data_IF_804576605516
#
_entry.id   IF_804576605516
#
_cell.length_a   1.000
_cell.length_b   1.000
_cell.length_c   1.000
_cell.angle_alpha   90.00
_cell.angle_beta   90.00
_cell.angle_gamma   90.00
#
_symmetry.space_group_name_H-M   'P 1'
#
loop_
_entity.id
_entity.type
_entity.pdbx_description
1 polymer ?
#
# COMPACT_ATOMS: atom_id res chain seq x y z
N UNK A 1 18.84 -9.24 13.31
CA UNK A 1 17.66 -10.13 12.79
C UNK A 1 16.47 -10.07 14.02
N UNK A 2 16.40 -9.97 15.03
CA UNK A 2 14.87 -9.97 15.80
C UNK A 2 14.19 -8.71 15.06
N UNK A 3 14.40 -7.20 14.17
CA UNK A 3 13.67 -6.35 14.15
C UNK A 3 13.23 -6.92 12.80
N UNK A 4 13.67 -7.47 11.81
CA UNK A 4 13.43 -8.40 10.84
C UNK A 4 12.52 -9.27 11.01
N UNK A 5 12.23 -10.50 12.28
CA UNK A 5 11.54 -11.09 12.46
C UNK A 5 10.43 -10.77 13.18
N UNK A 6 10.69 -9.48 14.17
CA UNK A 6 9.01 -8.71 14.80
C UNK A 6 8.32 -8.10 13.34
N UNK A 7 8.89 -7.61 12.10
CA UNK A 7 8.16 -7.13 11.02
C UNK A 7 7.54 -8.40 10.26
N UNK A 8 8.27 -9.91 10.15
CA UNK A 8 7.18 -10.58 9.80
C UNK A 8 6.24 -11.17 10.55
N UNK A 9 6.47 -11.17 11.87
CA UNK A 9 5.17 -11.59 13.06
C UNK A 9 4.06 -10.52 12.68
N UNK A 10 4.73 -8.87 12.63
CA UNK A 10 3.24 -7.88 12.34
C UNK A 10 2.43 -7.92 11.23
N UNK A 11 3.09 -8.36 10.48
CA UNK A 11 2.79 -8.88 8.59
C UNK A 11 1.45 -10.34 8.87
N UNK A 12 2.53 -11.37 9.44
CA UNK A 12 2.06 -12.50 9.55
C UNK A 12 0.74 -12.03 10.32
N UNK A 13 0.77 -11.52 11.65
CA UNK A 13 -0.56 -11.38 12.63
C UNK A 13 -1.62 -10.01 11.83
N UNK A 14 -1.12 -9.11 10.95
CA UNK A 14 -1.91 -8.59 10.49
C UNK A 14 -2.90 -9.30 9.74
N UNK A 15 -1.83 -10.06 8.39
CA UNK A 15 -2.61 -11.33 7.35
C UNK A 15 -3.69 -12.67 8.11
N UNK A 16 -3.31 -12.80 9.46
CA UNK A 16 -4.26 -14.19 10.18
C UNK A 16 -5.53 -13.75 10.17
N UNK A 17 -6.61 -13.98 9.20
CA UNK A 17 -7.70 -13.63 9.83
C UNK A 17 -8.48 -13.69 11.15
N UNK A 18 -7.79 -14.16 12.31
CA UNK A 18 -8.54 -14.47 13.74
C UNK A 18 -8.12 -13.09 14.70
N UNK A 19 -6.56 -12.77 14.11
CA UNK A 19 -5.77 -11.49 15.12
C UNK A 19 -5.52 -10.27 14.11
N UNK A 20 -5.52 -10.51 12.71
CA UNK A 20 -5.86 -9.45 11.97
C UNK A 20 -6.77 -8.32 12.44
N UNK A 21 -7.91 -8.66 12.34
CA UNK A 21 -9.17 -7.60 12.65
C UNK A 21 -8.97 -6.68 13.81
N UNK A 22 -8.05 -7.40 15.07
CA UNK A 22 -8.07 -6.48 16.24
C UNK A 22 -6.41 -5.62 15.47
N UNK A 23 -5.72 -6.09 15.89
CA UNK A 23 -3.96 -5.32 14.89
C UNK A 23 -4.71 -4.31 14.28
N UNK A 24 -5.05 -4.70 13.08
CA UNK A 24 -5.63 -3.66 12.28
C UNK A 24 -6.37 -2.75 12.06
N UNK A 25 -7.38 -2.36 13.08
CA UNK A 25 -8.27 -1.60 13.30
C UNK A 25 -7.43 -0.69 14.62
N UNK A 26 -6.33 -1.54 16.08
CA UNK A 26 -5.69 -1.03 16.08
C UNK A 26 -4.73 0.38 15.74
N UNK A 27 -4.19 -0.19 14.13
CA UNK A 27 -3.47 0.47 13.09
C UNK A 27 -4.08 1.46 12.87
N UNK A 28 -5.28 1.19 12.54
CA UNK A 28 -6.74 2.25 11.71
C UNK A 28 -6.69 3.24 12.98
N UNK A 29 -6.77 3.06 14.36
CA UNK A 29 -6.95 4.52 14.51
C UNK A 29 -6.35 4.75 15.24
N UNK A 30 -4.89 4.55 15.48
CA UNK A 30 -3.43 5.64 15.77
C UNK A 30 -2.92 5.98 13.99
N UNK A 31 -3.49 5.64 12.77
CA UNK A 31 -3.25 6.64 11.33
C UNK A 31 -4.77 7.73 12.07
N UNK A 32 -6.00 7.85 12.08
CA UNK A 32 -7.15 8.42 12.93
C UNK A 32 -6.75 9.50 13.54
N UNK A 33 -6.18 8.80 14.58
CA UNK A 33 -5.93 9.88 16.04
C UNK A 33 -4.46 10.58 15.20
N UNK A 34 -3.43 10.35 14.13
CA UNK A 34 -2.56 11.51 13.72
C UNK A 34 -2.87 12.26 13.08
N UNK A 35 -3.98 11.83 12.16
CA UNK A 35 -4.63 12.45 10.63
C UNK A 35 -5.32 13.87 11.39
N UNK A 36 -6.11 13.42 12.65
CA UNK A 36 -7.14 14.64 13.32
C UNK A 36 -6.19 15.39 13.98
N UNK A 37 -5.08 14.87 14.93
CA UNK A 37 -3.85 15.89 15.75
C UNK A 37 -3.55 16.54 14.27
N UNK A 38 -3.24 16.24 13.23
CA UNK A 38 -2.79 17.26 11.96
C UNK A 38 -4.00 18.02 11.63
N UNK A 39 -4.74 17.86 11.49
CA UNK A 39 -6.15 18.95 11.18
C UNK A 39 -7.15 18.45 10.32
N UNK A 40 -6.72 17.28 10.16
CA UNK A 40 -8.05 16.48 9.17
C UNK A 40 -8.77 16.50 9.65
N UNK A 41 -10.02 16.61 8.83
CA UNK A 41 -11.46 16.53 9.48
C UNK A 41 -12.24 15.30 9.12
N UNK A 42 -12.68 14.52 10.27
CA UNK A 42 -13.39 13.49 9.20
C UNK A 42 -14.79 13.87 9.04
N UNK A 43 -14.95 12.88 7.50
CA UNK A 43 -16.42 13.26 7.17
C UNK A 43 -16.44 14.74 5.86
N UNK A 44 -14.51 15.13 5.85
CA UNK A 44 -14.29 16.11 5.17
C UNK A 44 -14.24 15.49 3.84
N UNK A 45 -14.63 14.21 3.25
CA UNK A 45 -14.28 13.73 2.21
C UNK A 45 -13.01 13.87 1.27
N UNK A 46 -12.18 14.44 1.68
CA UNK A 46 -10.69 14.61 1.25
C UNK A 46 -9.98 13.28 1.55
N UNK A 47 -9.84 13.03 0.49
CA UNK A 47 -8.71 11.36 0.39
C UNK A 47 -7.53 11.45 0.94
N UNK A 48 -7.84 10.46 1.82
CA UNK A 48 -6.31 9.60 2.03
C UNK A 48 -5.51 8.60 1.45
N UNK A 49 -4.24 8.71 1.17
CA UNK A 49 -3.32 8.03 0.78
C UNK A 49 -2.26 7.31 1.95
N UNK A 50 -2.56 5.77 2.06
CA UNK A 50 -1.49 5.44 2.86
C UNK A 50 -0.58 4.59 1.63
N UNK A 51 1.00 5.30 1.92
CA UNK A 51 2.11 4.93 1.55
C UNK A 51 2.77 3.76 2.80
N UNK A 52 2.97 2.55 1.83
CA UNK A 52 3.27 1.49 2.80
C UNK A 52 4.61 0.08 2.04
N UNK A 53 5.50 0.58 2.66
CA UNK A 53 6.70 -0.01 1.91
C UNK A 53 6.85 -1.47 2.69
N UNK A 54 7.55 -2.69 2.32
CA UNK A 54 7.30 -4.04 2.63
C UNK A 54 6.35 -4.66 3.27
N UNK A 55 6.41 -5.32 4.72
CA UNK A 55 5.08 -5.29 5.38
C UNK A 55 3.94 -3.97 5.57
N UNK A 56 4.61 -3.15 5.45
CA UNK A 56 3.80 -1.87 5.86
C UNK A 56 2.26 -2.02 4.68
N UNK A 57 3.02 -2.54 3.84
CA UNK A 57 1.20 -2.75 2.76
C UNK A 57 0.85 -3.57 3.08
N UNK A 58 0.87 -4.79 3.59
CA UNK A 58 -0.30 -5.20 4.39
C UNK A 58 -1.17 -5.18 4.97
N UNK A 59 -0.10 -4.00 6.26
CA UNK A 59 -0.01 -3.13 7.38
C UNK A 59 -1.77 -1.68 6.84
N UNK A 60 -1.18 -1.92 5.80
CA UNK A 60 -1.90 -0.59 5.40
C UNK A 60 -3.20 -1.34 4.72
N UNK A 61 -3.26 -2.04 4.05
CA UNK A 61 -4.48 -2.42 3.17
C UNK A 61 -5.73 -3.15 4.78
N UNK A 62 -5.05 -3.91 5.44
CA UNK A 62 -5.29 -4.00 6.66
C UNK A 62 -6.51 -2.88 7.81
N UNK A 63 -5.32 -1.75 7.65
CA UNK A 63 -5.81 -0.77 8.64
C UNK A 63 -6.98 -0.15 7.59
N UNK A 64 -6.72 -0.09 6.22
CA UNK A 64 -7.27 0.64 4.97
C UNK A 64 -9.37 0.35 5.33
N UNK A 65 -9.54 -1.44 5.70
CA UNK A 65 -10.74 -1.73 5.94
C UNK A 65 -11.45 -1.35 7.17
N UNK A 66 -11.19 -1.09 8.14
CA UNK A 66 -11.57 0.11 9.15
C UNK A 66 -11.36 1.71 9.33
N UNK A 67 -9.77 2.07 8.55
CA UNK A 67 -10.05 3.38 8.19
C UNK A 67 -11.12 4.01 7.63
N UNK A 68 -11.52 3.60 6.56
CA UNK A 68 -12.54 4.25 5.50
C UNK A 68 -14.01 4.33 6.50
N UNK A 69 -14.79 3.65 7.35
CA UNK A 69 -15.75 4.24 8.29
C UNK A 69 -15.45 5.31 9.61
N UNK A 70 -14.05 5.13 9.90
CA UNK A 70 -13.86 5.97 10.56
C UNK A 70 -13.84 7.37 10.19
N UNK A 71 -12.84 7.94 9.25
CA UNK A 71 -12.71 9.27 8.59
C UNK A 71 -13.92 9.14 7.58
N UNK A 72 -15.08 8.46 7.01
CA UNK A 72 -15.92 8.56 6.19
C UNK A 72 -14.97 9.58 4.71
N UNK A 73 -14.06 8.58 4.65
CA UNK A 73 -13.51 9.13 3.32
C UNK A 73 -13.38 8.29 2.41
N UNK A 74 -12.59 8.63 1.07
CA UNK A 74 -11.74 7.95 0.15
C UNK A 74 -10.47 7.34 0.65
N UNK A 75 -10.27 6.08 0.62
CA UNK A 75 -8.56 5.87 1.14
C UNK A 75 -8.12 4.76 -0.19
N UNK A 76 -6.71 5.32 -0.57
CA UNK A 76 -6.21 4.84 -1.56
C UNK A 76 -4.79 4.17 -0.85
N UNK A 77 -4.25 3.58 -1.29
CA UNK A 77 -3.38 2.78 -1.07
C UNK A 77 -2.03 2.38 -2.15
N UNK A 78 -0.32 2.89 -1.61
CA UNK A 78 0.49 3.18 -2.34
C UNK A 78 1.73 2.26 -1.60
N UNK A 79 2.05 0.59 -2.32
CA UNK A 79 2.41 -0.20 -1.55
C UNK A 79 3.87 -0.02 -2.35
N UNK A 80 4.63 0.13 -1.72
CA UNK A 80 6.23 -0.04 -2.51
C UNK A 80 7.08 -0.93 -1.81
N UNK A 81 7.35 -2.27 -2.87
CA UNK A 81 7.62 -3.86 -2.49
C UNK A 81 7.14 -4.47 -1.36
N UNK A 82 5.99 -4.09 -1.19
CA UNK A 82 5.11 -4.48 -0.43
C UNK A 82 4.96 -5.89 0.00
N UNK A 83 4.62 -6.65 0.81
CA UNK A 83 4.71 -8.19 1.14
C UNK A 83 2.84 -8.24 1.38
N UNK A 84 2.26 -8.48 0.49
CA UNK A 84 0.28 -8.42 0.89
C UNK A 84 -0.27 -9.98 0.46
N UNK A 85 -1.14 -10.32 1.29
CA UNK A 85 -2.29 -11.34 0.80
C UNK A 85 -3.12 -10.65 0.39
N UNK A 86 -4.71 -11.38 0.42
CA UNK A 86 -5.65 -11.47 -0.39
C UNK A 86 -6.28 -10.49 0.95
N UNK A 87 -6.60 -9.19 1.73
CA UNK A 87 -6.65 -8.85 2.04
C UNK A 87 -8.21 -8.11 2.43
N UNK A 88 -8.83 -8.24 2.83
CA UNK A 88 -10.17 -7.41 2.86
C UNK A 88 -10.29 -6.02 2.81
N UNK A 89 -9.01 -5.27 3.61
CA UNK A 89 -9.11 -4.20 2.84
C UNK A 89 -9.00 -3.38 1.39
N UNK A 90 -9.00 -4.52 0.35
CA UNK A 90 -9.09 -4.44 -1.36
C UNK A 90 -10.24 -4.38 -1.19
N UNK A 91 -11.17 -4.41 -0.69
CA UNK A 91 -12.92 -4.30 -0.84
C UNK A 91 -13.26 -2.76 -0.81
N UNK A 92 -12.14 -2.13 -0.05
CA UNK A 92 -12.50 -1.03 0.71
C UNK A 92 -11.43 0.15 0.37
N UNK A 93 -10.40 -0.06 -0.41
CA UNK A 93 -9.83 0.91 -0.71
C UNK A 93 -10.74 1.34 -2.31
N UNK A 94 -9.99 2.31 -2.87
CA UNK A 94 -10.56 3.16 -3.96
C UNK A 94 -9.28 2.34 -5.06
N UNK A 95 -7.89 2.80 -4.80
CA UNK A 95 -7.18 1.88 -5.72
C UNK A 95 -6.00 1.93 -4.57
N UNK A 96 -5.50 0.58 -5.11
CA UNK A 96 -4.17 -0.07 -5.01
C UNK A 96 -2.81 0.28 -6.28
N UNK A 97 -2.04 1.32 -6.00
CA UNK A 97 -0.97 0.88 -6.77
C UNK A 97 0.10 0.21 -5.64
N UNK A 98 0.47 -0.87 -6.30
CA UNK A 98 1.70 -1.94 -6.00
C UNK A 98 2.90 -1.66 -6.93
N UNK A 99 3.86 -0.87 -6.51
CA UNK A 99 5.22 -0.78 -7.17
C UNK A 99 6.08 -1.66 -6.61
N UNK A 100 6.91 -2.63 -7.79
CA UNK A 100 7.28 -3.74 -7.33
C UNK A 100 9.10 -3.46 -8.23
N UNK A 101 9.78 -4.10 -7.10
CA UNK A 101 11.26 -4.46 -8.22
C UNK A 101 11.49 -5.75 -8.67
N UNK A 102 11.83 -6.05 -10.04
CA UNK A 102 11.92 -7.13 -10.85
C UNK A 102 13.00 -8.62 -9.94
N UNK A 103 13.92 -8.08 -9.10
CA UNK A 103 15.01 -8.35 -8.06
C UNK A 103 14.62 -8.08 -7.17
N UNK A 104 13.68 -7.97 -6.79
CA UNK A 104 12.96 -8.48 -5.39
C UNK A 104 12.43 -9.46 -4.72
N UNK A 105 13.00 -10.59 -4.19
CA UNK A 105 12.45 -11.79 -3.89
C UNK A 105 11.51 -11.78 -2.96
N UNK A 106 11.31 -10.51 -1.92
CA UNK A 106 10.21 -10.44 -0.55
C UNK A 106 9.14 -10.28 -0.99
N UNK A 107 9.11 -9.39 -1.89
CA UNK A 107 7.66 -8.87 -2.89
C UNK A 107 7.06 -10.36 -3.23
N UNK A 108 7.59 -10.73 -3.88
CA UNK A 108 7.25 -11.97 -4.92
C UNK A 108 6.69 -12.93 -4.09
N UNK A 109 7.02 -12.99 -2.44
CA UNK A 109 6.73 -13.85 -1.47
C UNK A 109 5.13 -13.94 -1.02
N UNK A 110 4.97 -12.43 -1.38
CA UNK A 110 3.17 -12.28 -1.33
C UNK A 110 2.71 -13.19 -2.20
N UNK A 111 3.00 -13.08 -3.37
CA UNK A 111 2.16 -13.55 -4.85
C UNK A 111 2.25 -14.97 -4.24
N UNK A 112 3.17 -15.76 -4.07
CA UNK A 112 3.64 -17.26 -3.54
C UNK A 112 3.04 -17.66 -2.43
N UNK A 113 2.74 -17.07 -1.51
CA UNK A 113 2.51 -17.50 -0.08
C UNK A 113 1.08 -17.29 0.40
N UNK A 114 0.20 -16.63 -0.29
CA UNK A 114 -1.49 -16.16 -0.54
C UNK A 114 -1.89 -17.01 -1.76
N UNK A 115 -2.91 -17.75 -1.15
CA UNK A 115 -3.47 -18.67 -2.43
C UNK A 115 -3.89 -17.83 -2.90
N UNK A 116 -4.85 -16.82 -1.86
CA UNK A 116 -5.71 -15.51 -3.07
C UNK A 116 -5.58 -14.65 -3.57
N UNK A 117 -4.17 -14.74 -3.73
CA UNK A 117 -3.53 -14.06 -5.34
C UNK A 117 -3.07 -14.63 -6.43
N UNK A 118 -3.28 -16.23 -6.37
CA UNK A 118 -3.12 -16.79 -7.39
C UNK A 118 -4.02 -16.84 -8.09
N UNK A 119 -3.69 -16.99 -9.64
CA UNK A 119 -5.05 -16.69 -10.72
C UNK A 119 -5.97 -17.27 -10.70
N UNK A 120 -5.94 -18.30 -10.39
CA UNK A 120 -7.00 -20.04 -10.53
C UNK A 120 -7.75 -19.38 -9.60
N UNK A 121 -7.72 -18.44 -8.42
CA UNK A 121 -8.25 -17.96 -7.34
C UNK A 121 -9.01 -16.89 -7.78
N UNK A 122 -9.79 -16.50 -9.26
CA UNK A 122 -10.19 -15.96 -9.83
C UNK A 122 -11.31 -14.42 -8.78
N UNK A 123 -12.14 -15.54 -8.05
CA UNK A 123 -13.09 -15.36 -7.08
C UNK A 123 -12.67 -14.45 -6.30
N UNK A 124 -11.28 -14.71 -5.56
CA UNK A 124 -10.50 -13.41 -4.59
C UNK A 124 -10.83 -12.28 -4.63
N UNK A 125 -11.07 -11.80 -3.73
CA UNK A 125 -10.82 -9.78 -3.50
C UNK A 125 -10.05 -9.59 -4.48
N UNK A 126 -8.43 -10.31 -4.23
CA UNK A 126 -7.43 -9.50 -5.56
C UNK A 126 -7.68 -9.83 -6.41
N UNK A 127 -7.84 -11.00 -6.98
CA UNK A 127 -7.75 -10.99 -8.60
C UNK A 127 -9.39 -10.50 -9.55
N UNK A 128 -10.58 -9.79 -8.39
CA UNK A 128 -11.56 -8.88 -8.28
C UNK A 128 -11.14 -7.92 -9.20
N UNK A 129 -10.20 -7.60 -8.04
CA UNK A 129 -9.42 -5.96 -8.12
C UNK A 129 -8.99 -5.84 -9.02
N UNK A 130 -7.91 -6.88 -9.12
CA UNK A 130 -6.94 -6.62 -10.73
C UNK A 130 -7.86 -6.71 -11.40
N UNK A 131 -8.52 -7.79 -11.75
CA UNK A 131 -9.73 -7.70 -12.90
C UNK A 131 -10.26 -6.29 -13.55
N UNK A 132 -10.97 -5.70 -12.23
CA UNK A 132 -11.44 -4.57 -12.23
C UNK A 132 -10.56 -2.97 -12.30
N UNK A 133 -9.58 -3.23 -12.38
CA UNK A 133 -8.80 -2.29 -12.82
C UNK A 133 -8.28 -1.28 -11.23
N UNK A 134 -8.70 -1.80 -10.30
CA UNK A 134 -8.81 -1.49 -8.90
C UNK A 134 -7.26 -1.58 -8.63
N UNK A 135 -6.57 -2.32 -8.82
CA UNK A 135 -5.21 -2.70 -8.55
C UNK A 135 -4.39 -2.35 -9.55
N UNK A 136 -3.12 -1.54 -9.45
CA UNK A 136 -2.16 -1.41 -10.89
C UNK A 136 -0.87 -1.66 -10.15
N UNK A 137 -0.46 -3.06 -10.75
CA UNK A 137 0.93 -3.24 -10.60
C UNK A 137 2.21 -2.40 -11.41
N UNK A 138 2.98 -2.18 -10.81
CA UNK A 138 3.76 -0.69 -11.43
C UNK A 138 5.52 -1.69 -11.30
N UNK A 139 5.80 -1.84 -12.02
CA UNK A 139 7.57 -2.10 -12.69
C UNK A 139 8.50 -0.66 -12.10
N UNK A 140 9.43 -1.39 -11.32
CA UNK A 140 10.48 0.11 -11.09
C UNK A 140 11.48 -0.55 -11.80
N UNK A 141 12.33 -1.95 -12.25
CA UNK A 141 12.88 -2.12 -12.50
C UNK A 141 13.96 -3.41 -11.68
N UNK A 142 15.17 -3.18 -11.69
CA UNK A 142 15.41 -4.48 -10.83
C UNK A 142 16.43 -3.93 -9.82
N UNK A 143 14.89 -3.52 -9.09
CA UNK A 143 15.26 -3.16 -7.08
C UNK A 143 14.79 -4.31 -7.05
N UNK A 144 16.04 -4.05 -5.39
CA UNK A 144 15.97 -5.41 -4.24
C UNK A 144 15.25 -4.41 -3.26
N UNK A 145 15.01 -5.63 -2.49
CA UNK A 145 14.08 -5.56 -1.22
C UNK A 145 14.67 -4.56 -0.22
N UNK A 146 16.34 -4.95 0.03
CA UNK A 146 16.79 -4.33 0.87
C UNK A 146 18.30 -4.38 0.52
N UNK A 147 19.39 -3.54 1.01
CA UNK A 147 20.32 -3.20 0.99
C UNK A 147 21.27 -2.96 0.20
N UNK A 148 21.50 -3.32 -1.07
CA UNK A 148 22.10 -1.89 -2.77
C UNK A 148 21.06 -2.54 -3.24
N UNK A 149 20.79 -1.26 -3.98
CA UNK A 149 19.73 -0.96 -4.96
C UNK A 149 18.35 -1.43 -4.66
N UNK A 150 18.02 -0.57 -4.04
CA UNK A 150 16.66 -0.59 -2.97
C UNK A 150 16.01 0.37 -3.22
N UNK A 151 14.55 0.51 -3.03
CA UNK A 151 13.87 1.45 -3.18
C UNK A 151 13.90 2.84 -2.69
N UNK A 152 15.30 2.59 -1.77
CA UNK A 152 15.67 4.08 -1.08
C UNK A 152 16.81 4.34 -1.37
N UNK A 153 17.49 3.56 -2.36
CA UNK A 153 19.12 3.59 -2.56
C UNK A 153 19.21 5.35 -3.43
N UNK A 154 20.16 6.08 -2.89
CA UNK A 154 20.27 7.58 -3.52
C UNK A 154 21.66 7.22 -4.13
N UNK A 155 22.61 6.33 -4.90
CA UNK A 155 23.67 6.05 -4.62
C UNK A 155 23.59 4.79 -6.46
N UNK A 156 22.81 4.34 -6.04
CA UNK A 156 22.75 3.10 -7.09
C UNK A 156 21.74 4.19 -8.39
N UNK A 157 22.08 3.76 -9.97
CA UNK A 157 21.33 4.43 -10.85
C UNK A 157 20.89 3.58 -11.54
N UNK A 158 19.66 3.93 -12.14
CA UNK A 158 19.05 3.13 -14.08
C UNK A 158 19.87 4.11 -14.53
N UNK A 159 19.44 2.62 -15.97
CA UNK A 159 20.07 3.35 -17.38
C UNK A 159 19.57 4.60 -17.79
N UNK A 160 18.55 5.37 -16.85
CA UNK A 160 17.77 6.54 -17.53
C UNK A 160 18.67 7.49 -16.65
N UNK A 161 20.00 7.55 -15.88
CA UNK A 161 20.28 8.02 -15.03
C UNK A 161 19.71 8.50 -13.55
N UNK A 162 18.70 8.14 -13.32
CA UNK A 162 18.10 8.37 -12.38
C UNK A 162 18.76 7.63 -11.15
N UNK A 163 18.43 8.26 -10.13
CA UNK A 163 18.46 7.23 -9.05
C UNK A 163 17.29 6.23 -8.61
N UNK A 164 17.47 5.51 -7.48
CA UNK A 164 16.43 4.01 -7.65
C UNK A 164 15.62 5.13 -6.92
N UNK A 165 16.34 6.07 -5.39
CA UNK A 165 15.33 6.78 -4.87
C UNK A 165 14.58 7.97 -5.69
N UNK A 166 14.81 8.33 -6.16
CA UNK A 166 14.32 9.32 -7.48
C UNK A 166 13.44 8.82 -8.24
N UNK A 167 13.91 7.51 -8.75
CA UNK A 167 13.01 6.83 -9.63
C UNK A 167 11.76 6.78 -9.00
N UNK A 168 11.23 5.97 -7.99
CA UNK A 168 10.75 5.53 -6.95
C UNK A 168 9.59 7.30 -6.48
N UNK A 169 10.28 8.18 -6.18
CA UNK A 169 9.99 9.30 -6.14
C UNK A 169 8.61 9.82 -7.14
N UNK A 170 9.52 9.86 -8.67
CA UNK A 170 9.12 9.97 -9.67
C UNK A 170 7.50 9.43 -9.68
N UNK A 171 7.68 8.16 -9.54
CA UNK A 171 6.68 7.25 -9.94
C UNK A 171 5.62 7.32 -8.77
N UNK A 172 5.98 7.64 -8.08
CA UNK A 172 4.71 7.98 -6.44
C UNK A 172 4.17 9.24 -6.89
N UNK A 173 5.25 10.06 -7.35
CA UNK A 173 4.41 11.68 -8.02
C UNK A 173 3.78 11.80 -9.07
N UNK A 174 3.81 10.65 -9.86
CA UNK A 174 3.35 10.49 -10.61
C UNK A 174 1.99 9.79 -11.24
N UNK A 175 1.89 8.65 -9.86
CA UNK A 175 0.74 8.18 -9.87
C UNK A 175 -0.63 8.82 -9.08
N UNK A 176 0.25 10.24 -8.25
CA UNK A 176 -1.20 10.99 -7.35
C UNK A 176 -1.35 11.45 -7.99
N UNK A 177 -0.48 11.86 -9.43
CA UNK A 177 -1.36 13.29 -9.90
C UNK A 177 -1.97 12.88 -11.12
N UNK A 178 -1.82 11.36 -11.81
CA UNK A 178 -2.60 11.06 -12.44
C UNK A 178 -4.04 10.58 -11.92
N UNK A 179 -4.22 9.98 -10.96
CA UNK A 179 -5.63 10.47 -10.15
C UNK A 179 -5.42 11.34 -9.34
N UNK A 180 -5.25 12.58 -9.82
CA UNK A 180 -5.65 14.11 -9.38
C UNK A 180 -6.03 14.60 -7.41
N UNK A 181 -4.41 13.19 -6.89
CA UNK A 181 -4.75 13.27 -5.48
C UNK A 181 -3.50 14.41 -5.07
N UNK A 182 -3.20 15.16 -6.01
CA UNK A 182 -1.82 16.23 -5.38
C UNK A 182 -3.12 17.39 -5.42
N UNK A 183 -4.44 17.90 -5.55
CA UNK A 183 -4.59 18.98 -5.41
C UNK A 183 -5.80 19.49 -4.34
N UNK A 184 -5.28 20.77 -4.06
CA UNK A 184 -6.37 20.80 -2.79
C UNK A 184 -8.00 20.52 -2.91
N UNK A 185 -8.20 19.82 -1.98
CA UNK A 185 -10.14 19.41 -2.05
C UNK A 185 -10.80 20.83 -1.89
N UNK A 186 -11.24 21.17 -2.64
CA UNK A 186 -12.39 22.10 -1.97
C UNK A 186 -13.57 21.48 -1.47
N UNK A 187 -13.24 21.81 -0.26
CA UNK A 187 -14.42 21.10 0.94
C UNK A 187 -16.61 21.71 0.04
N UNK A 188 -16.15 22.72 -0.66
CA UNK A 188 -17.36 23.54 -0.95
C UNK A 188 -17.83 23.35 -2.34
N UNK A 189 -17.07 22.59 -3.20
CA UNK A 189 -17.36 21.63 -4.52
C UNK A 189 -18.84 20.88 -4.58
N UNK A 190 -20.03 21.35 -4.70
CA UNK A 190 -20.68 20.32 -4.48
C UNK A 190 -20.73 18.94 -5.39
N UNK A 191 -21.28 18.54 -4.97
CA UNK A 191 -21.42 16.89 -5.82
C UNK A 191 -22.39 16.90 -7.09
#
# INVERSE_FOLDING_TARGET
>A
MLINFRNIFQVAVSADPRYGPIANLGVARAIRDGLVAAGYTPGSSVPVTLLGSSGGGQMSLGAAYYLRPLLRAPIFVISLGGVMGNDKGIERVEHLWHLYGTEDPVQALGAKAFPGRWPMFKSSAWNRALAAGRITMIELGPFHHNLKQHYYDNEARLPSGETYLEHSVNTICRVLRQARLDRPVNPNAEA
#
